data_IF_731192040493
#
_entry.id   IF_731192040493
#
_cell.length_a   1.000
_cell.length_b   1.000
_cell.length_c   1.000
_cell.angle_alpha   90.00
_cell.angle_beta   90.00
_cell.angle_gamma   90.00
#
_symmetry.space_group_name_H-M   'P 1'
#
loop_
_entity.id
_entity.type
_entity.pdbx_description
1 polymer ?
#
# COMPACT_ATOMS: atom_id res chain seq x y z
N UNK A 1 -35.61 8.58 -31.53
CA UNK A 1 -34.01 8.31 -31.63
C UNK A 1 -33.41 9.62 -30.95
N UNK A 2 -32.94 9.72 -29.74
CA UNK A 2 -31.89 10.18 -29.83
C UNK A 2 -31.22 10.02 -27.98
N UNK A 3 -30.19 8.82 -28.44
CA UNK A 3 -29.39 8.32 -27.22
C UNK A 3 -28.19 9.15 -27.39
N UNK A 4 -28.74 10.46 -26.36
CA UNK A 4 -27.31 11.21 -25.68
C UNK A 4 -26.74 10.80 -25.15
N UNK A 5 -25.52 10.41 -25.14
CA UNK A 5 -23.88 10.01 -24.73
C UNK A 5 -24.25 10.88 -23.13
N UNK A 6 -24.24 10.08 -22.58
CA UNK A 6 -23.75 9.81 -20.85
C UNK A 6 -22.07 9.79 -20.69
N UNK A 7 -21.11 10.73 -21.47
CA UNK A 7 -19.92 10.30 -20.99
C UNK A 7 -19.87 11.24 -19.72
N UNK A 8 -20.27 9.97 -18.73
CA UNK A 8 -19.73 10.86 -17.56
C UNK A 8 -18.18 11.35 -17.34
N UNK A 9 -17.97 12.36 -16.95
CA UNK A 9 -17.06 13.04 -16.69
C UNK A 9 -16.46 12.58 -15.31
N UNK A 10 -15.98 11.61 -15.24
CA UNK A 10 -15.27 10.70 -14.08
C UNK A 10 -14.16 11.57 -13.29
N UNK A 11 -14.41 12.12 -11.98
CA UNK A 11 -13.47 12.97 -11.52
C UNK A 11 -12.58 12.25 -11.12
N UNK A 12 -11.39 13.09 -11.28
CA UNK A 12 -9.79 12.27 -11.61
C UNK A 12 -9.40 11.57 -9.96
N UNK A 13 -10.03 11.90 -9.11
CA UNK A 13 -10.42 11.36 -7.97
C UNK A 13 -11.34 10.12 -7.72
N UNK A 14 -11.98 9.72 -8.87
CA UNK A 14 -12.79 8.51 -8.89
C UNK A 14 -11.97 7.39 -8.95
N UNK A 15 -10.46 7.55 -9.87
CA UNK A 15 -10.03 6.31 -10.37
C UNK A 15 -8.98 6.16 -9.46
N UNK A 16 -8.72 6.85 -7.94
CA UNK A 16 -7.23 6.49 -6.96
C UNK A 16 -8.51 5.68 -5.84
N UNK A 17 -8.10 4.74 -5.33
CA UNK A 17 -8.17 3.46 -4.36
C UNK A 17 -9.21 4.56 -3.11
N UNK A 18 -8.15 5.77 -2.88
CA UNK A 18 -8.31 6.18 -1.57
C UNK A 18 -7.89 8.04 -1.73
N UNK A 19 -8.63 9.20 -1.45
CA UNK A 19 -8.06 10.79 -1.75
C UNK A 19 -6.59 10.80 -1.35
N UNK A 20 -5.66 11.32 -2.54
CA UNK A 20 -4.32 11.86 -2.61
C UNK A 20 -4.01 12.40 -1.34
N UNK A 21 -4.75 13.37 -1.01
CA UNK A 21 -4.27 14.99 -0.25
C UNK A 21 -4.20 14.02 0.75
N UNK A 22 -4.57 12.86 1.58
CA UNK A 22 -4.26 12.10 2.60
C UNK A 22 -2.56 12.12 3.11
N UNK A 23 -1.63 11.76 2.00
CA UNK A 23 -0.73 11.60 1.78
C UNK A 23 0.84 13.24 1.98
N UNK A 24 -0.12 14.10 1.62
CA UNK A 24 0.43 15.19 2.11
C UNK A 24 0.41 15.66 3.62
N UNK A 25 -0.53 15.16 4.31
CA UNK A 25 -0.97 15.51 5.75
C UNK A 25 -0.23 14.90 6.35
N UNK A 26 0.90 13.65 6.37
CA UNK A 26 1.55 12.87 6.97
C UNK A 26 2.72 13.18 7.31
N UNK A 27 3.02 13.51 8.65
CA UNK A 27 3.92 14.37 8.91
C UNK A 27 5.36 13.28 9.39
N UNK A 28 6.47 13.45 8.12
CA UNK A 28 7.84 12.21 8.10
C UNK A 28 8.82 12.77 9.67
N UNK A 29 8.39 14.30 9.96
CA UNK A 29 9.44 14.70 10.77
C UNK A 29 9.65 14.11 12.50
N UNK A 30 8.75 13.25 12.70
CA UNK A 30 8.70 12.34 13.86
C UNK A 30 9.78 11.43 13.32
N UNK A 31 9.58 10.38 12.16
CA UNK A 31 10.39 9.78 11.92
C UNK A 31 11.85 9.49 11.67
N UNK A 32 12.06 8.50 12.72
CA UNK A 32 13.55 8.11 13.11
C UNK A 32 14.13 7.42 12.01
N UNK A 33 13.56 7.04 11.01
CA UNK A 33 14.02 6.38 9.93
C UNK A 33 15.27 7.31 8.83
N UNK A 34 16.18 6.97 8.83
CA UNK A 34 17.45 7.48 7.98
C UNK A 34 17.25 7.23 6.98
N UNK A 35 16.67 8.55 5.70
CA UNK A 35 17.35 7.98 4.26
C UNK A 35 18.39 8.57 3.79
N UNK A 36 19.09 8.24 3.02
CA UNK A 36 20.72 8.05 2.38
C UNK A 36 20.65 7.88 1.03
N UNK A 37 20.56 8.67 -0.24
CA UNK A 37 19.76 9.82 -0.43
C UNK A 37 18.95 10.38 0.68
N UNK A 38 18.76 11.47 0.63
CA UNK A 38 17.25 11.96 1.32
C UNK A 38 15.79 11.85 0.59
N UNK A 39 14.98 10.83 1.00
CA UNK A 39 13.74 10.64 0.31
C UNK A 39 12.48 10.90 1.44
N UNK A 40 11.28 11.34 0.47
CA UNK A 40 10.53 11.75 1.05
C UNK A 40 9.12 11.31 0.58
N UNK A 41 8.08 11.10 0.73
CA UNK A 41 6.47 11.10 0.24
C UNK A 41 6.73 12.12 -0.65
N UNK A 42 6.72 13.61 -0.89
CA UNK A 42 6.72 14.11 -1.74
C UNK A 42 7.95 13.94 -2.54
N UNK A 43 8.91 13.66 -2.42
CA UNK A 43 10.24 13.17 -3.42
C UNK A 43 10.80 12.13 -3.18
N UNK A 44 10.17 10.79 -3.45
CA UNK A 44 10.42 9.63 -3.42
C UNK A 44 11.92 8.90 -4.48
N UNK A 45 12.27 10.06 -5.05
CA UNK A 45 13.23 9.47 -5.90
C UNK A 45 13.06 10.25 -7.17
N UNK A 46 13.95 10.45 -8.02
CA UNK A 46 14.28 10.81 -9.75
C UNK A 46 12.80 10.62 -10.58
N UNK A 47 12.07 10.80 -11.02
CA UNK A 47 11.04 10.68 -11.82
C UNK A 47 10.76 9.72 -11.05
N UNK A 48 10.28 9.58 -9.94
CA UNK A 48 9.55 8.54 -9.01
C UNK A 48 8.49 9.14 -8.24
N UNK A 49 6.83 9.14 -7.91
CA UNK A 49 6.11 9.39 -7.72
C UNK A 49 5.42 8.70 -6.65
N UNK A 50 4.61 8.90 -5.31
CA UNK A 50 4.02 7.68 -4.34
C UNK A 50 2.42 8.49 -4.49
N UNK A 51 1.98 7.20 -4.62
CA UNK A 51 0.79 7.09 -4.71
C UNK A 51 -0.61 6.60 -4.57
N UNK A 52 -2.03 6.82 -4.38
CA UNK A 52 -2.55 5.27 -3.96
C UNK A 52 -2.66 4.69 -5.77
N UNK A 53 -3.10 3.85 -5.34
CA UNK A 53 -3.59 2.81 -6.36
C UNK A 53 -4.46 3.09 -7.55
N UNK A 54 -4.27 3.27 -8.36
CA UNK A 54 -5.12 3.98 -9.72
C UNK A 54 -5.79 2.67 -10.63
N UNK A 55 -6.97 2.71 -10.54
CA UNK A 55 -7.48 1.85 -11.76
C UNK A 55 -7.09 1.39 -12.88
N UNK A 56 -6.45 2.34 -13.18
CA UNK A 56 -5.63 1.73 -14.73
C UNK A 56 -4.42 1.56 -14.30
N UNK A 57 -3.53 1.40 -13.05
CA UNK A 57 -2.66 0.66 -12.85
C UNK A 57 -2.24 -1.22 -13.50
N UNK A 58 -3.47 -1.61 -13.30
CA UNK A 58 -3.87 -2.44 -14.37
C UNK A 58 -2.54 -2.47 -15.67
N UNK A 59 -3.02 -1.69 -16.42
CA UNK A 59 -1.84 -1.53 -17.46
C UNK A 59 -0.66 -0.62 -17.13
N UNK A 60 -0.09 -0.80 -15.97
CA UNK A 60 1.45 -0.03 -15.35
C UNK A 60 1.63 -1.46 -14.83
N UNK A 61 1.48 -2.46 -15.37
CA UNK A 61 2.18 -3.18 -14.35
C UNK A 61 2.44 -4.31 -13.20
N UNK A 62 1.41 -3.50 -12.05
CA UNK A 62 0.65 -3.80 -10.57
C UNK A 62 1.10 -5.26 -10.69
N UNK A 63 0.42 -5.75 -11.20
CA UNK A 63 0.14 -7.47 -11.32
C UNK A 63 1.57 -7.95 -11.24
N UNK A 64 2.53 -7.55 -12.37
CA UNK A 64 3.49 -7.84 -12.87
C UNK A 64 4.22 -7.63 -11.27
N UNK A 65 4.63 -6.34 -10.81
CA UNK A 65 5.26 -6.52 -9.32
C UNK A 65 4.55 -7.35 -8.32
N UNK A 66 3.83 -7.48 -8.13
CA UNK A 66 3.11 -8.50 -6.66
C UNK A 66 3.54 -9.84 -7.63
N UNK A 67 3.92 -10.05 -8.62
CA UNK A 67 3.91 -11.44 -9.10
C UNK A 67 5.63 -11.89 -8.52
N UNK A 68 6.00 -10.93 -8.11
CA UNK A 68 7.75 -11.19 -7.42
C UNK A 68 7.50 -11.15 -5.88
N UNK A 69 5.95 -11.04 -5.27
CA UNK A 69 6.43 -11.19 -4.05
C UNK A 69 5.57 -12.56 -3.85
N UNK A 70 4.45 -13.18 -4.59
CA UNK A 70 3.67 -14.39 -4.34
C UNK A 70 2.84 -14.74 -5.67
N UNK A 71 2.01 -15.86 -5.91
CA UNK A 71 1.60 -16.15 -6.72
C UNK A 71 -0.03 -15.08 -6.84
N UNK A 72 0.27 -14.36 -8.16
CA UNK A 72 -1.40 -13.53 -8.56
C UNK A 72 -2.33 -14.62 -9.02
N UNK A 73 -1.44 -15.46 -9.82
CA UNK A 73 -2.30 -16.16 -11.03
C UNK A 73 -2.87 -14.96 -11.84
N UNK A 74 -4.28 -15.80 -12.60
CA UNK A 74 -4.76 -14.77 -14.08
C UNK A 74 -5.83 -14.00 -13.74
N UNK A 75 -5.51 -12.95 -13.56
CA UNK A 75 -6.40 -11.80 -13.40
C UNK A 75 -6.57 -10.48 -14.53
N UNK A 76 -7.61 -11.05 -14.90
CA UNK A 76 -8.06 -10.11 -15.76
C UNK A 76 -8.26 -9.11 -15.33
N UNK A 77 -8.69 -7.81 -16.85
CA UNK A 77 -8.59 -6.41 -16.37
C UNK A 77 -10.10 -5.91 -15.43
N UNK A 78 -11.38 -6.97 -16.12
CA UNK A 78 -12.35 -6.71 -15.35
C UNK A 78 -12.43 -7.35 -13.80
N UNK A 79 -11.44 -7.94 -13.89
CA UNK A 79 -11.56 -8.48 -12.33
C UNK A 79 -10.65 -7.88 -11.59
N UNK A 80 -9.69 -7.51 -11.92
CA UNK A 80 -9.20 -6.23 -11.38
C UNK A 80 -10.15 -5.23 -11.17
N UNK A 81 -10.79 -4.55 -12.33
CA UNK A 81 -11.68 -3.61 -11.56
C UNK A 81 -12.79 -3.49 -10.99
N UNK A 82 -13.33 -4.87 -10.88
CA UNK A 82 -14.14 -5.24 -10.02
C UNK A 82 -13.81 -5.45 -8.45
N UNK A 83 -12.68 -6.06 -8.28
CA UNK A 83 -12.20 -6.36 -6.69
C UNK A 83 -11.72 -4.76 -6.43
N UNK A 84 -11.02 -3.57 -7.28
CA UNK A 84 -10.60 -2.21 -7.00
C UNK A 84 -11.70 -2.02 -6.52
N UNK A 85 -13.13 -2.02 -7.06
CA UNK A 85 -14.60 -1.21 -6.78
C UNK A 85 -15.18 -1.89 -5.48
N UNK A 86 -14.72 -2.83 -5.44
CA UNK A 86 -15.09 -3.58 -4.02
C UNK A 86 -14.58 -3.04 -3.03
N UNK A 87 -12.71 -3.05 -3.03
CA UNK A 87 -12.05 -2.56 -1.98
C UNK A 87 -12.55 -0.64 -2.16
N UNK A 88 -12.74 -0.43 -3.02
CA UNK A 88 -13.22 1.47 -2.80
C UNK A 88 -14.43 1.52 -2.09
N UNK A 89 -15.39 0.65 -2.19
CA UNK A 89 -16.35 0.77 -1.67
C UNK A 89 -16.97 0.62 -0.13
N UNK A 90 -15.48 -0.41 0.59
CA UNK A 90 -15.30 -0.17 1.40
C UNK A 90 -14.63 0.46 2.39
N UNK A 91 -15.10 1.76 2.69
CA UNK A 91 -15.16 2.89 3.22
C UNK A 91 -13.85 3.18 4.26
N UNK A 92 -12.64 3.63 4.17
CA UNK A 92 -11.74 4.05 5.36
C UNK A 92 -11.06 2.15 5.54
N UNK A 93 -11.13 1.24 4.56
CA UNK A 93 -10.49 -0.11 4.90
C UNK A 93 -9.29 -0.42 4.08
N UNK A 94 -9.23 0.06 3.12
CA UNK A 94 -7.89 -0.49 2.02
C UNK A 94 -7.08 1.39 1.65
N UNK A 95 -5.79 0.81 1.85
CA UNK A 95 -4.80 2.25 1.82
C UNK A 95 -3.58 1.28 0.74
N UNK A 96 -4.05 0.62 -0.40
CA UNK A 96 -3.18 0.23 -1.67
C UNK A 96 -2.03 1.46 -1.89
N UNK A 97 -0.82 1.67 -1.73
CA UNK A 97 -0.21 2.68 -1.86
C UNK A 97 1.04 1.94 -2.85
N UNK A 98 0.98 2.91 -3.69
CA UNK A 98 2.18 2.41 -4.74
C UNK A 98 3.20 3.46 -5.19
N UNK A 99 4.34 3.54 -5.67
CA UNK A 99 5.66 4.13 -6.55
C UNK A 99 5.61 3.48 -7.90
N UNK A 100 5.23 4.75 -8.52
CA UNK A 100 5.25 4.77 -10.14
C UNK A 100 6.49 5.56 -10.62
N UNK A 101 7.85 4.74 -11.48
CA UNK A 101 7.95 5.15 -12.00
C UNK A 101 7.85 5.83 -13.52
N UNK A 102 7.97 7.09 -13.19
CA UNK A 102 7.16 8.42 -14.61
C UNK A 102 7.99 7.69 -16.19
N UNK A 103 9.08 7.65 -16.08
CA UNK A 103 9.99 7.51 -17.05
C UNK A 103 9.79 5.93 -18.00
N UNK A 104 9.41 4.95 -17.01
CA UNK A 104 9.04 3.68 -17.72
C UNK A 104 7.27 3.61 -17.85
N UNK A 105 6.57 4.61 -17.11
CA UNK A 105 5.23 4.97 -17.07
C UNK A 105 4.58 3.17 -15.99
N UNK A 106 5.40 2.73 -15.14
CA UNK A 106 5.41 1.33 -14.31
C UNK A 106 5.66 1.45 -13.08
N UNK A 107 4.28 0.58 -12.22
CA UNK A 107 4.51 0.59 -10.86
C UNK A 107 5.39 -0.15 -10.26
N UNK A 108 7.00 0.17 -9.51
CA UNK A 108 7.62 -0.19 -9.09
C UNK A 108 7.82 -0.32 -7.25
N UNK A 109 6.79 0.15 -6.84
CA UNK A 109 6.57 -0.60 -5.61
C UNK A 109 5.22 -0.34 -4.76
N UNK A 110 4.76 -0.97 -3.89
CA UNK A 110 3.63 -1.08 -3.41
C UNK A 110 3.67 -1.38 -2.11
N UNK A 111 2.81 -1.28 -1.20
CA UNK A 111 2.34 -1.45 -0.02
C UNK A 111 0.79 -1.26 0.29
N UNK A 112 0.28 -2.11 1.17
CA UNK A 112 -1.47 -2.23 1.56
C UNK A 112 -1.38 -1.65 2.75
N UNK A 113 -2.00 -0.82 3.13
CA UNK A 113 -2.72 -0.93 4.99
C UNK A 113 -3.95 -1.40 4.76
N UNK A 114 -4.00 -2.26 5.41
CA UNK A 114 -5.51 -2.92 5.58
C UNK A 114 -6.09 -2.73 7.29
N UNK A 115 -7.34 -2.13 7.51
CA UNK A 115 -8.07 -1.85 8.26
C UNK A 115 -9.08 -2.48 9.04
N UNK A 116 -8.73 -2.94 9.99
CA UNK A 116 -10.25 -3.57 10.80
C UNK A 116 -10.78 -2.90 12.15
N UNK A 117 -12.09 -2.87 11.99
CA UNK A 117 -12.95 -2.90 12.76
C UNK A 117 -12.68 -3.55 14.13
N UNK A 118 -12.58 -2.75 15.23
CA UNK A 118 -12.65 -4.26 16.70
C UNK A 118 -13.74 -3.52 17.20
N UNK A 119 -14.33 -4.05 18.26
CA UNK A 119 -15.36 -3.78 19.59
C UNK A 119 -14.14 -3.21 20.83
N UNK A 120 -13.12 -4.11 20.51
CA UNK A 120 -12.35 -4.18 21.96
C UNK A 120 -11.85 -2.47 21.76
N UNK A 121 -11.27 -1.76 22.31
CA UNK A 121 -9.94 -0.71 22.69
C UNK A 121 -10.77 0.01 21.98
N UNK A 122 -11.59 0.25 22.70
CA UNK A 122 -13.69 1.49 23.10
C UNK A 122 -13.62 0.95 21.50
N UNK A 123 -14.21 0.09 21.06
CA UNK A 123 -14.53 0.28 19.31
C UNK A 123 -13.77 1.05 18.29
N UNK A 124 -12.12 0.44 18.44
CA UNK A 124 -10.89 0.57 17.87
C UNK A 124 -10.42 0.49 16.70
N UNK A 125 -9.64 0.92 15.92
CA UNK A 125 -9.19 0.66 14.90
C UNK A 125 -7.71 -0.05 14.73
N UNK A 126 -7.70 -1.47 13.75
CA UNK A 126 -6.28 -2.24 14.08
C UNK A 126 -5.70 -2.03 12.60
N UNK A 127 -4.57 -1.66 12.26
CA UNK A 127 -4.38 -1.35 10.99
C UNK A 127 -3.41 -3.26 10.85
N UNK A 128 -3.32 -3.37 9.21
CA UNK A 128 -2.10 -4.33 8.92
C UNK A 128 -1.71 -3.88 7.95
N UNK A 129 -0.13 -4.08 7.83
CA UNK A 129 0.40 -4.23 7.15
C UNK A 129 1.13 -4.98 6.03
N UNK A 130 0.14 -5.28 4.69
CA UNK A 130 0.27 -6.24 3.74
C UNK A 130 0.95 -6.02 2.36
N UNK A 131 1.39 -7.00 1.68
CA UNK A 131 1.85 -6.94 0.47
C UNK A 131 2.67 -6.22 -0.03
N UNK A 132 4.12 -5.83 1.02
CA UNK A 132 5.04 -5.27 0.51
C UNK A 132 5.93 -5.54 -0.24
N UNK A 133 5.81 -5.10 -1.63
CA UNK A 133 7.18 -5.04 -2.63
C UNK A 133 7.73 -3.88 -3.31
N UNK A 134 9.03 -4.05 -3.57
CA UNK A 134 9.64 -3.64 -4.90
C UNK A 134 10.29 -4.12 -5.85
N UNK A 135 10.46 -3.86 -7.03
CA UNK A 135 10.47 -4.25 -7.95
C UNK A 135 12.30 -4.49 -7.66
N UNK A 136 12.94 -5.94 -8.39
CA UNK A 136 14.29 -5.82 -8.41
C UNK A 136 15.06 -5.04 -8.99
N UNK A 137 14.34 -4.49 -10.08
CA UNK A 137 15.52 -3.29 -10.85
C UNK A 137 15.35 -2.14 -10.01
N UNK A 138 14.82 -1.85 -8.86
CA UNK A 138 14.24 -0.61 -7.45
C UNK A 138 15.30 -1.05 -6.41
N UNK A 139 15.51 -2.05 -6.15
CA UNK A 139 15.72 -2.34 -5.15
C UNK A 139 17.11 -1.82 -4.68
N UNK A 140 17.55 -1.48 -3.41
CA UNK A 140 18.74 -0.12 -3.42
C UNK A 140 18.54 1.42 -3.02
N UNK A 141 17.31 1.39 -3.69
CA UNK A 141 16.37 2.62 -3.69
C UNK A 141 15.95 3.59 -2.81
N UNK A 142 15.74 2.65 -1.30
CA UNK A 142 15.43 2.88 -0.31
C UNK A 142 13.86 2.92 -0.54
N UNK A 143 13.16 2.80 -1.23
CA UNK A 143 11.84 2.66 -1.84
C UNK A 143 10.84 1.64 -0.62
N UNK A 144 11.55 0.57 -0.70
CA UNK A 144 10.82 -0.57 0.55
C UNK A 144 10.59 0.18 2.02
N UNK A 145 12.08 1.02 2.69
CA UNK A 145 11.69 2.00 3.61
C UNK A 145 10.80 3.11 3.18
N UNK A 146 10.56 3.86 2.41
CA UNK A 146 9.53 4.53 1.61
C UNK A 146 8.00 4.08 2.26
N UNK A 147 8.18 3.63 1.01
CA UNK A 147 6.45 2.59 1.55
C UNK A 147 5.92 2.23 2.69
N UNK A 148 7.13 1.40 3.70
CA UNK A 148 6.33 1.20 4.82
C UNK A 148 6.19 2.05 5.66
N UNK A 149 7.08 3.26 5.84
CA UNK A 149 7.08 4.70 6.72
C UNK A 149 5.80 5.03 6.40
N UNK A 150 5.36 5.40 5.26
CA UNK A 150 4.10 6.03 4.18
C UNK A 150 3.17 5.16 5.20
N UNK A 151 2.58 3.50 4.76
CA UNK A 151 1.60 2.57 5.03
C UNK A 151 1.97 3.40 6.94
N UNK A 152 2.57 2.97 7.95
CA UNK A 152 3.04 3.40 9.14
C UNK A 152 1.91 4.54 9.63
N UNK A 153 2.55 5.60 9.21
CA UNK A 153 2.14 6.97 8.55
C UNK A 153 0.53 7.22 9.02
N UNK A 154 0.10 6.58 8.16
CA UNK A 154 -1.41 6.33 7.66
C UNK A 154 -2.22 5.70 8.63
N UNK A 155 -1.36 4.57 8.63
CA UNK A 155 -2.42 3.86 10.05
C UNK A 155 -2.85 4.71 11.43
N UNK A 156 -1.61 5.37 11.84
CA UNK A 156 -1.29 6.66 12.71
C UNK A 156 -2.41 7.52 12.77
N UNK A 157 -1.87 8.32 11.13
CA UNK A 157 -3.32 9.44 11.07
C UNK A 157 -4.52 8.74 11.08
N UNK A 158 -4.89 7.67 10.91
CA UNK A 158 -6.08 7.38 10.98
C UNK A 158 -6.91 6.70 12.60
N UNK A 159 -6.07 6.84 12.94
CA UNK A 159 -6.27 6.95 15.00
C UNK A 159 -6.20 5.30 15.13
N UNK A 160 -5.39 4.21 13.94
CA UNK A 160 -5.42 3.07 14.91
C UNK A 160 -4.48 2.65 16.01
N UNK A 161 -5.08 1.72 16.72
CA UNK A 161 -4.33 1.82 18.20
C UNK A 161 -3.33 0.71 17.82
N UNK A 162 -3.10 0.04 16.76
CA UNK A 162 -2.05 -0.59 16.65
C UNK A 162 -2.04 -1.11 15.06
N UNK A 163 -0.77 -1.38 14.57
CA UNK A 163 -0.62 -2.65 13.40
C UNK A 163 0.63 -3.46 13.39
N UNK A 164 0.20 -4.14 12.38
CA UNK A 164 0.88 -5.54 12.49
C UNK A 164 1.36 -5.75 11.56
N UNK A 165 2.18 -6.65 11.31
CA UNK A 165 2.72 -7.68 9.82
C UNK A 165 2.93 -8.66 10.21
N UNK A 166 3.41 -9.35 9.59
CA UNK A 166 3.59 -11.11 9.12
C UNK A 166 4.58 -11.09 8.02
N UNK A 167 6.43 -11.21 8.90
CA UNK A 167 7.19 -11.54 8.05
C UNK A 167 8.61 -12.85 8.10
N UNK A 168 9.50 -13.00 6.84
CA UNK A 168 10.26 -13.96 7.03
C UNK A 168 11.38 -13.81 7.86
N UNK A 169 11.93 -14.77 8.84
CA UNK A 169 12.88 -14.22 9.85
C UNK A 169 13.83 -13.34 9.58
N UNK A 170 13.94 -13.42 8.55
CA UNK A 170 15.35 -12.78 7.85
C UNK A 170 14.84 -11.01 7.54
N UNK A 171 13.99 -10.86 7.68
CA UNK A 171 13.02 -9.10 7.49
C UNK A 171 12.67 -8.56 8.78
N UNK A 172 12.65 -9.41 9.82
CA UNK A 172 12.63 -8.87 11.06
C UNK A 172 13.16 -7.87 11.33
N UNK A 173 15.04 -7.77 11.39
CA UNK A 173 15.91 -6.91 11.41
C UNK A 173 15.42 -5.37 10.48
N UNK A 174 14.70 -5.62 9.30
CA UNK A 174 14.47 -4.57 8.07
C UNK A 174 13.13 -3.69 9.19
N UNK A 175 12.01 -4.55 9.41
CA UNK A 175 11.00 -3.84 9.87
C UNK A 175 11.16 -3.33 11.59
N UNK A 176 12.39 -3.67 12.02
CA UNK A 176 12.16 -3.13 13.61
C UNK A 176 12.83 -1.67 13.48
N UNK A 177 13.22 -1.64 11.98
CA UNK A 177 14.13 0.01 11.63
C UNK A 177 12.66 1.27 11.97
N UNK A 178 11.15 0.56 11.42
CA UNK A 178 10.24 1.42 11.42
C UNK A 178 9.42 1.44 12.78
N UNK A 179 9.70 0.44 13.93
CA UNK A 179 9.90 0.58 15.66
C UNK A 179 8.87 -0.88 15.62
N UNK A 180 8.32 -1.70 14.85
CA UNK A 180 7.98 -2.80 15.11
C UNK A 180 8.73 -3.63 15.71
N UNK A 181 7.99 -4.96 16.29
CA UNK A 181 8.59 -5.49 17.61
C UNK A 181 8.10 -6.64 17.48
N UNK A 182 8.94 -8.12 17.72
CA UNK A 182 8.22 -9.43 17.89
C UNK A 182 8.06 -9.40 19.37
N UNK A 183 6.27 -9.22 19.42
CA UNK A 183 5.53 -9.38 21.44
C UNK A 183 6.09 -10.84 21.69
N UNK A 184 7.04 -10.73 22.60
CA UNK A 184 7.65 -12.76 23.45
C UNK A 184 6.61 -12.80 23.92
N UNK A 185 6.54 -13.71 23.47
CA UNK A 185 5.13 -14.82 23.73
C UNK A 185 4.12 -14.85 23.58
N UNK A 186 3.71 -13.84 21.86
CA UNK A 186 3.01 -14.37 21.22
C UNK A 186 3.30 -13.31 19.83
N UNK A 187 4.46 -13.87 19.43
CA UNK A 187 4.69 -13.41 18.01
C UNK A 187 4.70 -15.31 17.13
N UNK A 188 4.01 -15.94 17.62
CA UNK A 188 3.72 -16.59 16.00
C UNK A 188 3.10 -16.73 15.24
N UNK A 189 3.00 -16.80 14.28
CA UNK A 189 2.29 -16.86 12.59
C UNK A 189 1.40 -18.24 12.67
N UNK A 190 0.27 -18.78 12.34
CA UNK A 190 -0.56 -19.95 12.35
C UNK A 190 -0.81 -19.81 11.06
N UNK A 191 -1.01 -20.48 10.15
CA UNK A 191 -1.24 -20.46 8.97
C UNK A 191 -2.16 -21.86 8.63
N UNK A 192 -3.37 -22.26 8.36
CA UNK A 192 -4.18 -22.62 7.26
C UNK A 192 -4.23 -22.63 6.17
N UNK A 193 -4.17 -23.05 5.08
CA UNK A 193 -4.01 -22.72 3.52
C UNK A 193 -5.51 -23.99 3.25
N UNK A 194 -6.95 -23.06 2.55
CA UNK A 194 -7.93 -23.79 2.49
C UNK A 194 -7.71 -24.14 0.91
N UNK A 195 -6.92 -23.34 -0.34
CA UNK A 195 -6.50 -23.48 -1.73
C UNK A 195 -5.40 -22.57 -1.71
N UNK A 196 -4.62 -22.63 -2.94
CA UNK A 196 -3.43 -22.63 -3.37
C UNK A 196 -3.58 -21.44 -3.75
#
# INVERSE_FOLDING_TARGET
>A
MNSNNNEKNMNVEDEYLYPVDILSKLDMKNCYVHFDPPVSISNPGENLILRPLNINDYHKGYLNLLSQLTRVGDVSEEKFRETFQEMKSCKNRYFVTVIEDLSTNQVVGTATLAIEKKFIHSAGLRARLEDVVVSNDYRGKQLGKLVVITIRLLAEHIGCYKITLDCKDKMVKFYKQFGFTCETGNNNMMTMRFHD
#
